data_IF_230517778153
#
_entry.id   IF_230517778153
#
_cell.length_a   1.000
_cell.length_b   1.000
_cell.length_c   1.000
_cell.angle_alpha   90.00
_cell.angle_beta   90.00
_cell.angle_gamma   90.00
#
_symmetry.space_group_name_H-M   'P 1'
#
loop_
_entity.id
_entity.type
_entity.pdbx_description
1 polymer ?
#
# COMPACT_ATOMS: atom_id res chain seq x y z
N UNK A 1 -0.59 -1.08 28.76
CA UNK A 1 -0.84 -2.08 27.53
C UNK A 1 -0.35 -0.75 26.39
N UNK A 2 1.37 -1.31 25.76
CA UNK A 2 1.40 -0.55 25.22
C UNK A 2 0.95 -1.17 23.26
N UNK A 3 -0.02 -0.64 22.32
CA UNK A 3 -0.19 -0.49 21.13
C UNK A 3 0.72 -0.49 19.98
N UNK A 4 1.18 -1.31 19.42
CA UNK A 4 2.26 -1.27 18.36
C UNK A 4 1.29 -0.83 17.15
N UNK A 5 2.19 0.16 16.87
CA UNK A 5 1.83 0.91 14.92
C UNK A 5 1.92 0.24 14.03
N UNK A 6 3.01 -0.98 14.24
CA UNK A 6 3.19 -2.13 12.66
C UNK A 6 4.49 -1.44 12.53
N UNK A 7 5.18 -2.09 11.58
CA UNK A 7 6.37 -1.95 10.66
C UNK A 7 6.50 -2.73 9.96
N UNK A 8 7.17 -1.84 8.88
CA UNK A 8 7.95 -2.90 7.43
C UNK A 8 9.44 -2.70 7.52
N UNK A 9 10.16 -3.63 7.17
CA UNK A 9 11.60 -3.88 6.77
C UNK A 9 11.70 -4.75 5.71
N UNK A 10 12.77 -4.08 4.88
CA UNK A 10 13.22 -4.73 2.90
C UNK A 10 14.54 -5.30 3.26
N UNK A 11 14.22 -6.20 2.69
CA UNK A 11 15.51 -7.28 2.83
C UNK A 11 15.92 -7.67 1.79
N UNK A 12 17.36 -7.63 0.93
CA UNK A 12 17.59 -8.59 -0.33
C UNK A 12 18.80 -9.20 -0.07
N UNK A 13 18.64 -10.39 -0.84
CA UNK A 13 19.66 -11.58 -0.52
C UNK A 13 20.64 -11.36 -1.31
N UNK A 14 22.09 -11.02 -0.67
CA UNK A 14 23.40 -10.69 -1.57
C UNK A 14 24.82 -11.75 -1.22
N UNK A 15 24.22 -12.71 -2.20
CA UNK A 15 25.44 -13.65 -2.43
C UNK A 15 24.63 -14.56 -1.37
N UNK A 16 24.59 -14.88 -0.10
CA UNK A 16 23.95 -16.30 0.68
C UNK A 16 23.75 -15.38 2.17
N UNK A 17 23.75 -13.82 2.09
CA UNK A 17 23.32 -13.13 3.38
C UNK A 17 21.88 -12.29 2.90
N UNK A 18 20.99 -11.92 3.71
CA UNK A 18 20.06 -11.53 3.81
C UNK A 18 20.68 -9.76 4.42
N UNK A 19 20.43 -8.84 3.66
CA UNK A 19 20.63 -7.60 4.02
C UNK A 19 19.55 -6.50 4.22
N UNK A 20 19.50 -5.86 5.29
CA UNK A 20 18.59 -4.66 5.16
C UNK A 20 18.57 -3.62 4.00
N UNK A 21 17.51 -3.35 3.27
CA UNK A 21 17.44 -2.32 2.41
C UNK A 21 17.00 -0.92 2.74
N UNK A 22 17.52 -0.11 3.47
CA UNK A 22 17.04 0.97 3.52
C UNK A 22 16.79 0.87 5.17
N UNK A 23 16.23 2.06 5.30
CA UNK A 23 15.41 2.62 7.40
C UNK A 23 14.24 1.39 7.17
N UNK A 24 13.85 1.59 8.14
CA UNK A 24 12.75 0.78 8.74
C UNK A 24 11.67 1.87 8.55
N UNK A 25 10.74 1.49 8.19
CA UNK A 25 9.40 2.10 7.81
C UNK A 25 8.21 1.53 9.08
N UNK A 26 7.67 2.75 10.00
CA UNK A 26 7.17 2.88 10.97
C UNK A 26 5.28 3.49 10.68
N UNK A 27 4.96 2.56 11.28
CA UNK A 27 3.52 3.37 12.07
C UNK A 27 3.34 4.91 12.05
N UNK A 28 2.37 5.50 11.42
CA UNK A 28 2.26 6.81 12.62
C UNK A 28 1.55 6.55 13.48
N UNK A 29 0.59 5.79 13.60
CA UNK A 29 -0.66 5.75 15.07
C UNK A 29 -0.66 3.91 15.41
N UNK A 30 -1.14 4.02 16.66
CA UNK A 30 -1.12 2.65 17.58
C UNK A 30 -2.39 2.13 16.71
N UNK A 31 -2.28 1.02 16.44
CA UNK A 31 -3.59 -0.25 16.40
C UNK A 31 -4.15 0.18 14.71
N UNK A 32 -3.45 1.17 14.01
CA UNK A 32 -3.84 1.07 12.61
C UNK A 32 -3.34 0.31 11.73
N UNK A 33 -2.38 -1.09 12.51
CA UNK A 33 -1.83 -2.02 11.79
C UNK A 33 -1.22 -2.07 10.18
N UNK A 34 0.03 -0.60 10.16
CA UNK A 34 0.81 -0.37 9.20
C UNK A 34 1.65 -1.97 9.29
N UNK A 35 1.20 -2.18 7.71
CA UNK A 35 2.18 -3.27 7.17
C UNK A 35 1.58 -3.97 7.24
N UNK A 36 -0.23 -4.34 7.37
CA UNK A 36 -0.63 -5.59 6.83
C UNK A 36 -1.24 -6.42 5.63
N UNK A 37 -0.86 -5.33 4.78
CA UNK A 37 -0.47 -5.94 3.62
C UNK A 37 0.53 -5.41 2.78
N UNK A 38 1.23 -6.02 1.67
CA UNK A 38 2.33 -5.59 1.45
C UNK A 38 2.42 -5.47 -0.13
N UNK A 39 2.95 -4.87 -0.85
CA UNK A 39 3.38 -5.50 -2.25
C UNK A 39 4.65 -4.73 -2.67
N UNK A 40 5.47 -5.00 -3.78
CA UNK A 40 7.03 -4.81 -4.22
C UNK A 40 6.35 -4.62 -5.54
N UNK A 41 6.38 -3.54 -6.42
CA UNK A 41 7.21 -3.51 -8.18
C UNK A 41 8.21 -4.83 -8.02
N UNK A 42 8.30 -5.05 -9.63
CA UNK A 42 9.10 -6.13 -9.79
C UNK A 42 10.77 -6.01 -9.70
N UNK A 43 10.76 -4.69 -9.80
CA UNK A 43 12.75 -4.23 -9.44
C UNK A 43 12.77 -3.57 -8.01
N UNK A 44 11.99 -4.08 -7.16
CA UNK A 44 11.67 -3.74 -5.52
C UNK A 44 12.24 -2.69 -5.56
N UNK A 45 11.90 -1.26 -6.86
CA UNK A 45 12.40 -0.08 -5.82
C UNK A 45 10.92 0.67 -5.17
N UNK A 46 9.85 0.06 -6.05
CA UNK A 46 8.71 0.62 -4.85
C UNK A 46 7.98 -0.04 -4.30
N UNK A 47 7.40 0.15 -3.10
CA UNK A 47 6.73 -0.58 -2.14
C UNK A 47 5.36 0.36 -1.98
N UNK A 48 4.19 -0.48 -1.52
CA UNK A 48 3.19 -0.13 -1.01
C UNK A 48 3.09 -1.09 0.54
N UNK A 49 2.07 -0.29 1.18
CA UNK A 49 1.86 -1.05 2.50
C UNK A 49 0.91 -0.18 3.10
N UNK A 50 -0.09 -1.10 3.95
CA UNK A 50 -1.77 -0.84 4.01
C UNK A 50 -1.68 -0.93 5.63
N UNK A 51 -2.39 0.34 6.07
CA UNK A 51 -3.11 0.15 7.70
C UNK A 51 -4.83 -0.01 7.83
N UNK A 52 -5.25 -1.05 7.36
CA UNK A 52 -6.97 -0.93 7.49
C UNK A 52 -7.50 -0.64 8.32
N UNK A 53 -6.69 -0.34 9.43
CA UNK A 53 -7.86 -0.10 10.81
C UNK A 53 -8.00 1.48 11.10
N UNK A 54 -6.79 2.31 10.09
CA UNK A 54 -6.45 3.88 10.64
C UNK A 54 -8.50 4.02 9.86
N UNK A 55 -8.48 5.43 10.78
CA UNK A 55 -9.72 6.43 10.83
C UNK A 55 -10.96 5.43 10.80
N UNK A 56 -10.71 4.76 11.87
CA UNK A 56 -11.82 4.04 12.43
C UNK A 56 -12.44 2.72 11.42
N UNK A 57 -11.02 2.04 11.24
CA UNK A 57 -11.44 1.45 9.53
C UNK A 57 -12.20 1.92 8.64
N UNK A 58 -11.50 2.61 8.25
CA UNK A 58 -11.73 3.31 6.88
C UNK A 58 -10.88 2.57 6.11
N UNK A 59 -9.40 2.83 6.39
CA UNK A 59 -8.30 1.92 5.88
C UNK A 59 -7.52 3.14 5.16
N UNK A 60 -6.39 2.70 4.89
CA UNK A 60 -5.52 4.03 4.92
C UNK A 60 -4.00 2.90 3.63
N UNK A 61 -3.63 3.66 2.41
CA UNK A 61 -2.03 2.81 1.82
C UNK A 61 -1.32 3.81 1.74
N UNK A 62 -0.12 3.59 2.13
CA UNK A 62 0.98 4.13 1.96
C UNK A 62 2.05 4.18 0.65
N UNK A 63 2.60 4.64 -0.43
CA UNK A 63 3.56 4.28 -1.37
C UNK A 63 4.67 5.05 -0.83
N UNK A 64 5.93 4.18 -0.95
CA UNK A 64 7.67 4.07 -1.04
C UNK A 64 8.04 3.80 -2.34
N UNK A 65 8.94 4.97 -2.93
CA UNK A 65 10.27 4.41 -3.46
C UNK A 65 11.54 4.66 -2.71
N UNK A 66 12.53 3.67 -2.79
CA UNK A 66 13.66 3.65 -2.60
C UNK A 66 14.39 4.60 -3.33
N UNK A 67 14.97 5.75 -2.81
CA UNK A 67 16.41 6.27 -2.99
C UNK A 67 17.43 5.47 -2.92
N UNK A 68 18.01 5.04 -3.98
CA UNK A 68 19.89 4.27 -4.00
C UNK A 68 20.33 5.25 -5.13
N UNK A 69 21.97 5.85 -4.31
CA UNK A 69 22.84 6.53 -4.70
C UNK A 69 24.03 6.70 -4.23
N UNK A 70 24.82 7.75 -4.65
CA UNK A 70 25.66 8.76 -3.82
C UNK A 70 25.12 9.99 -3.71
N UNK A 71 25.15 10.37 -2.71
CA UNK A 71 24.86 11.69 -2.13
C UNK A 71 26.04 12.27 -0.93
N UNK A 72 26.90 13.13 -1.35
CA UNK A 72 28.17 13.66 -0.71
C UNK A 72 29.31 12.41 -0.65
N UNK A 73 29.57 11.82 -1.63
CA UNK A 73 30.85 10.76 -1.55
C UNK A 73 30.11 9.37 -0.55
N UNK A 74 28.90 9.14 0.08
CA UNK A 74 28.26 8.21 0.60
C UNK A 74 27.21 7.50 -0.03
N UNK A 75 27.76 6.72 -0.40
CA UNK A 75 26.41 5.63 -0.59
C UNK A 75 25.58 5.39 0.32
N UNK A 76 24.11 5.56 -0.35
CA UNK A 76 22.46 5.63 0.46
C UNK A 76 21.16 4.71 0.30
N UNK A 77 20.95 3.77 0.45
CA UNK A 77 19.69 3.57 0.13
C UNK A 77 18.40 3.44 1.65
N UNK A 78 17.54 4.44 0.79
CA UNK A 78 16.55 5.36 1.79
C UNK A 78 15.33 5.15 1.02
N UNK A 79 14.58 4.94 1.87
CA UNK A 79 12.94 5.14 1.45
C UNK A 79 12.52 6.20 1.77
N UNK A 80 11.30 6.64 0.82
CA UNK A 80 10.67 8.17 0.99
C UNK A 80 9.44 7.92 0.50
N UNK A 81 7.92 8.38 0.79
CA UNK A 81 6.93 8.34 0.37
C UNK A 81 7.11 9.03 -0.97
N UNK A 82 6.63 8.09 -1.81
CA UNK A 82 5.92 8.63 -3.37
C UNK A 82 4.47 8.48 -3.31
N UNK A 83 4.45 10.41 -3.24
CA UNK A 83 2.97 10.99 -3.18
C UNK A 83 1.90 11.10 -1.75
N UNK A 84 0.70 11.14 -2.47
CA UNK A 84 0.29 11.29 -1.05
C UNK A 84 -0.13 9.62 -0.80
N UNK A 85 -0.28 9.56 0.75
CA UNK A 85 -1.39 9.08 1.39
C UNK A 85 -2.82 8.37 0.60
N UNK A 86 -3.23 7.08 0.25
CA UNK A 86 -4.34 6.47 -0.12
C UNK A 86 -4.93 6.47 0.56
N UNK A 87 -6.60 7.50 1.02
CA UNK A 87 -7.88 6.77 1.71
C UNK A 87 -9.19 6.66 0.90
N UNK A 88 -10.04 6.32 1.65
CA UNK A 88 -11.53 6.27 0.57
C UNK A 88 -12.38 7.21 1.58
N UNK A 89 -11.96 8.55 1.80
CA UNK A 89 -12.72 9.57 2.40
C UNK A 89 -14.56 9.64 3.08
N UNK A 90 -14.83 8.56 1.61
CA UNK A 90 -16.35 8.88 1.54
C UNK A 90 -16.98 7.56 2.16
N UNK A 91 -15.88 6.69 2.93
CA UNK A 91 -16.49 5.46 3.22
C UNK A 91 -16.32 5.27 4.82
N UNK A 92 -16.89 4.57 5.52
CA UNK A 92 -17.14 4.41 7.16
C UNK A 92 -16.21 3.37 7.78
N UNK A 93 -16.74 2.66 7.22
CA UNK A 93 -15.92 1.11 7.65
C UNK A 93 -15.87 0.00 6.54
N UNK A 94 -14.34 0.22 5.60
CA UNK A 94 -14.45 -0.07 4.49
C UNK A 94 -13.56 -1.34 4.35
N UNK A 95 -12.45 -1.26 5.69
CA UNK A 95 -11.25 -1.90 6.03
C UNK A 95 -10.20 -1.83 4.37
N UNK A 96 -10.39 -0.72 3.43
CA UNK A 96 -9.37 -0.22 2.83
C UNK A 96 -7.45 -0.77 2.90
N UNK A 97 -7.35 -1.08 2.15
CA UNK A 97 -6.18 -1.40 2.32
C UNK A 97 -5.80 -2.92 3.20
N UNK A 98 -7.34 -4.02 3.14
CA UNK A 98 -6.76 -4.99 3.95
C UNK A 98 -6.13 -6.41 2.54
N UNK A 99 -6.16 -6.15 1.32
CA UNK A 99 -5.66 -6.44 0.18
C UNK A 99 -5.33 -5.31 -0.97
N UNK A 100 -3.69 -5.55 -1.54
CA UNK A 100 -3.30 -4.52 -2.57
C UNK A 100 -2.09 -5.39 -3.20
N UNK A 101 -2.04 -4.90 -4.56
CA UNK A 101 -1.36 -5.35 -5.61
C UNK A 101 -0.79 -4.38 -6.57
N UNK A 102 0.35 -4.16 -6.08
CA UNK A 102 1.10 -3.27 -7.14
C UNK A 102 1.42 -3.77 -8.62
N UNK A 103 1.09 -3.46 -10.24
CA UNK A 103 1.53 -3.69 -10.82
C UNK A 103 3.02 -3.77 -11.04
N UNK A 104 4.06 -3.95 -11.87
CA UNK A 104 5.28 -4.19 -12.11
C UNK A 104 6.00 -3.14 -12.18
N UNK A 105 6.00 -2.03 -13.33
CA UNK A 105 6.58 -0.97 -13.12
C UNK A 105 6.32 -0.31 -11.95
N UNK A 106 5.00 -0.32 -10.68
CA UNK A 106 5.10 0.16 -9.41
C UNK A 106 4.34 1.48 -9.17
N UNK A 107 3.60 1.77 -10.75
CA UNK A 107 2.33 3.16 -10.84
C UNK A 107 0.98 2.56 -11.09
N UNK A 108 0.56 1.37 -10.73
CA UNK A 108 -0.79 1.01 -10.84
C UNK A 108 -0.94 0.24 -9.83
N UNK A 109 -2.00 0.55 -8.89
CA UNK A 109 -2.19 0.07 -7.80
C UNK A 109 -3.29 -0.47 -7.53
N UNK A 110 -3.92 -1.65 -7.37
CA UNK A 110 -5.41 -2.25 -6.73
C UNK A 110 -5.48 -2.10 -5.33
N UNK A 111 -5.99 -1.75 -4.79
CA UNK A 111 -6.82 -2.13 -3.01
C UNK A 111 -8.48 -2.09 -2.82
N UNK A 112 -8.10 -3.18 -2.18
CA UNK A 112 -9.18 -3.95 -1.84
C UNK A 112 -9.98 -3.41 -0.64
N UNK A 113 -10.92 -2.94 -0.33
CA UNK A 113 -12.11 -2.69 0.58
C UNK A 113 -12.78 -3.50 0.58
N UNK A 114 -12.75 -4.71 1.52
CA UNK A 114 -13.73 -5.83 2.02
C UNK A 114 -15.16 -5.65 2.52
N UNK A 115 -15.15 -4.74 3.22
CA UNK A 115 -16.24 -3.95 3.90
C UNK A 115 -17.13 -2.64 3.36
N UNK A 116 -16.40 -2.47 2.16
CA UNK A 116 -17.01 -1.16 1.75
C UNK A 116 -18.08 -1.40 0.86
N UNK A 117 -18.72 -0.25 1.11
CA UNK A 117 -20.46 -0.33 0.47
C UNK A 117 -21.33 -0.95 1.55
N UNK A 118 -22.59 -0.65 1.23
CA UNK A 118 -23.57 -1.63 1.90
C UNK A 118 -23.29 -2.88 2.35
N UNK A 119 -23.28 -3.48 3.60
CA UNK A 119 -24.05 -4.95 4.10
C UNK A 119 -22.79 -5.51 3.67
N UNK A 120 -21.01 -4.81 3.63
CA UNK A 120 -20.15 -5.69 3.05
C UNK A 120 -20.56 -5.86 1.61
N UNK A 121 -20.81 -5.57 0.78
CA UNK A 121 -20.62 -5.91 -0.74
C UNK A 121 -18.96 -6.27 -1.07
N UNK A 122 -18.63 -5.21 -0.65
CA UNK A 122 -16.86 -4.69 -0.67
C UNK A 122 -16.78 -4.52 -1.75
N UNK A 123 -15.30 -3.32 -2.32
CA UNK A 123 -15.13 -2.56 -3.25
C UNK A 123 -13.80 -2.80 -3.72
N UNK A 124 -13.55 -3.04 -4.81
CA UNK A 124 -11.58 -2.79 -5.29
C UNK A 124 -11.61 -1.50 -6.07
N UNK A 125 -10.55 -0.70 -5.53
CA UNK A 125 -10.24 0.70 -6.01
C UNK A 125 -8.37 0.69 -6.88
N UNK A 126 -8.88 1.25 -8.14
CA UNK A 126 -7.70 1.30 -8.76
C UNK A 126 -7.09 2.79 -8.94
N UNK A 127 -5.78 2.62 -8.54
CA UNK A 127 -4.66 3.97 -8.61
C UNK A 127 -3.67 4.13 -9.47
N UNK A 128 -3.61 5.18 -10.16
CA UNK A 128 -2.45 5.47 -10.99
C UNK A 128 -1.69 6.52 -10.64
N UNK A 129 -0.62 6.23 -10.21
CA UNK A 129 0.34 7.23 -10.16
C UNK A 129 1.11 8.18 -10.78
N UNK A 130 0.97 9.83 -11.24
CA UNK A 130 1.40 10.76 -11.94
C UNK A 130 2.25 11.22 -11.42
N UNK A 131 3.87 11.17 -12.13
CA UNK A 131 4.57 12.01 -12.00
C UNK A 131 4.80 12.82 -11.89
N UNK A 132 3.91 13.85 -12.72
CA UNK A 132 4.81 15.30 -13.13
C UNK A 132 3.86 16.11 -11.67
N UNK A 133 2.78 15.09 -11.05
CA UNK A 133 1.85 16.00 -9.84
C UNK A 133 2.42 15.05 -8.78
N UNK A 134 3.40 14.36 -8.60
CA UNK A 134 3.40 13.58 -7.45
C UNK A 134 2.22 13.03 -6.31
N UNK A 135 1.52 12.31 -7.23
CA UNK A 135 0.40 12.28 -6.59
C UNK A 135 -0.21 10.83 -7.41
N UNK A 136 -1.20 10.47 -6.17
CA UNK A 136 -2.05 8.79 -6.34
C UNK A 136 -3.45 9.00 -6.68
N UNK A 137 -3.74 8.96 -8.15
CA UNK A 137 -5.09 9.11 -8.36
C UNK A 137 -6.06 8.06 -9.20
N UNK A 138 -7.00 7.78 -8.26
CA UNK A 138 -8.02 6.75 -8.49
C UNK A 138 -8.54 6.77 -10.02
N UNK A 139 -8.78 5.62 -10.78
CA UNK A 139 -8.42 5.17 -12.47
C UNK A 139 -9.98 5.18 -12.56
N UNK A 140 -10.63 5.99 -12.68
CA UNK A 140 -11.99 5.72 -12.96
C UNK A 140 -13.31 5.44 -11.23
N UNK A 141 -14.35 5.01 -11.85
CA UNK A 141 -14.99 4.33 -10.46
C UNK A 141 -14.68 3.12 -9.84
N UNK A 142 -14.81 3.07 -8.75
CA UNK A 142 -14.88 1.41 -7.86
C UNK A 142 -15.15 0.39 -8.69
N UNK A 143 -14.60 -0.90 -8.93
CA UNK A 143 -15.36 -2.38 -8.82
C UNK A 143 -16.01 -2.78 -7.59
N UNK A 144 -17.73 -3.08 -7.60
CA UNK A 144 -18.30 -3.54 -6.73
C UNK A 144 -18.53 -4.40 -6.81
N UNK A 145 -18.69 -5.31 -5.49
CA UNK A 145 -18.98 -6.72 -5.35
C UNK A 145 -20.55 -6.91 -5.93
N UNK A 146 -21.40 -8.33 -6.37
CA UNK A 146 -22.69 -8.40 -6.60
C UNK A 146 -22.99 -8.48 -5.74
N UNK A 147 -22.98 -9.19 -4.40
CA UNK A 147 -24.07 -9.23 -3.13
C UNK A 147 -23.99 -9.40 -2.00
N UNK A 148 -24.57 -8.85 -1.31
CA UNK A 148 -24.61 -8.46 0.27
C UNK A 148 -23.81 -9.44 1.07
N UNK A 149 -22.88 -8.99 2.18
CA UNK A 149 -21.94 -9.94 2.56
C UNK A 149 -20.84 -10.92 1.38
N UNK A 150 -20.94 -10.33 0.49
CA UNK A 150 -19.86 -11.12 -0.86
C UNK A 150 -17.80 -11.00 -0.09
N UNK A 151 -17.96 -9.79 0.20
CA UNK A 151 -16.80 -9.04 0.74
C UNK A 151 -15.74 -8.86 0.22
N UNK A 152 -16.11 -8.43 -1.50
CA UNK A 152 -15.60 -8.49 -3.24
C UNK A 152 -14.34 -7.36 -2.14
N UNK A 153 -13.16 -7.97 -3.03
CA UNK A 153 -12.04 -7.10 -2.74
C UNK A 153 -11.35 -7.61 -1.68
N UNK A 154 -11.45 -9.17 -0.82
CA UNK A 154 -10.93 -9.63 -0.02
C UNK A 154 -9.56 -9.67 -0.49
N UNK A 155 -9.12 -10.35 -1.54
CA UNK A 155 -7.78 -10.31 -2.23
C UNK A 155 -7.64 -10.07 -3.95
N UNK A 156 -6.79 -9.52 -3.75
CA UNK A 156 -6.45 -8.91 -5.23
C UNK A 156 -5.31 -9.03 -5.80
N UNK A 157 -5.35 -9.18 -6.87
CA UNK A 157 -3.94 -9.28 -8.00
C UNK A 157 -4.32 -8.59 -9.29
N UNK A 158 -2.76 -7.77 -9.32
CA UNK A 158 -2.16 -7.21 -10.70
C UNK A 158 -1.72 -8.07 -11.36
N UNK A 159 -1.68 -7.96 -12.51
CA UNK A 159 -0.82 -8.45 -13.68
C UNK A 159 0.71 -7.88 -13.74
N UNK A 160 1.51 -7.46 -14.34
CA UNK A 160 2.98 -7.05 -14.84
C UNK A 160 3.05 -5.84 -15.52
N UNK A 161 1.74 -6.03 -16.03
CA UNK A 161 1.06 -4.85 -16.74
C UNK A 161 0.52 -3.72 -16.30
N UNK A 162 0.28 -4.12 -15.42
CA UNK A 162 -1.29 -3.13 -14.61
C UNK A 162 -2.78 -3.75 -15.20
#
# INVERSE_FOLDING_TARGET
>A
IIYKRGSVDIYQLKGSTWTRVGQRLEGKNDRDEFGYSISLSSDGSILAASEPIFDSRRGNVRVFRLLSGMVNGTFIEKWEPMGNDINVPNETVAYFGASISLSGNGKTLAIGGPSAGEFNIGRVHIFEYNDDTNKWTQMGEYIEGSELNDYFGWDVSLSIDG
#
